data_IF_715780793236
#
_entry.id   IF_715780793236
#
_cell.length_a   1.000
_cell.length_b   1.000
_cell.length_c   1.000
_cell.angle_alpha   90.00
_cell.angle_beta   90.00
_cell.angle_gamma   90.00
#
_symmetry.space_group_name_H-M   'P 1'
#
loop_
_entity.id
_entity.type
_entity.pdbx_description
1 polymer ?
#
# COMPACT_ATOMS: atom_id res chain seq x y z
N UNK A 1 31.10 -8.61 22.27
CA UNK A 1 30.25 -8.40 20.67
C UNK A 1 30.35 -6.83 20.60
N UNK A 2 31.10 -5.87 21.04
CA UNK A 2 30.75 -4.29 20.71
C UNK A 2 31.54 -3.65 19.50
N UNK A 3 30.37 -3.40 18.99
CA UNK A 3 30.77 -3.03 17.37
C UNK A 3 29.43 -1.95 17.38
N UNK A 4 28.06 -1.55 17.83
CA UNK A 4 27.16 -1.07 17.37
C UNK A 4 27.47 0.44 18.29
N UNK A 5 27.49 1.91 18.24
CA UNK A 5 27.33 2.88 19.27
C UNK A 5 25.84 2.41 19.77
N UNK A 6 25.84 2.63 20.70
CA UNK A 6 24.45 2.40 21.27
C UNK A 6 23.26 3.64 21.43
N UNK A 7 22.32 2.98 20.14
CA UNK A 7 21.07 4.34 19.88
C UNK A 7 19.99 3.87 20.59
N UNK A 8 19.18 5.29 20.87
CA UNK A 8 18.02 5.13 21.45
C UNK A 8 17.02 3.89 20.47
N UNK A 9 17.11 3.45 19.23
CA UNK A 9 16.64 3.03 18.34
C UNK A 9 16.92 1.50 18.58
N UNK A 10 18.17 1.22 19.15
CA UNK A 10 18.60 -0.65 19.42
C UNK A 10 18.39 -0.65 20.72
N UNK A 11 18.40 -0.30 21.72
CA UNK A 11 17.84 0.04 23.19
C UNK A 11 16.14 -0.47 22.74
N UNK A 12 14.79 0.54 21.81
CA UNK A 12 13.92 -0.49 21.86
C UNK A 12 14.10 -1.48 20.98
N UNK A 13 14.81 -1.39 20.17
CA UNK A 13 14.99 -3.06 18.96
C UNK A 13 15.10 -4.27 20.26
N UNK A 14 15.70 -3.73 21.03
CA UNK A 14 16.62 -5.12 22.19
C UNK A 14 15.50 -4.92 23.01
N UNK A 15 14.60 -4.60 23.42
CA UNK A 15 13.37 -4.69 24.12
C UNK A 15 12.34 -5.48 23.15
N UNK A 16 12.00 -5.14 22.32
CA UNK A 16 11.27 -5.86 21.36
C UNK A 16 12.04 -7.37 21.01
N UNK A 17 13.14 -7.48 20.76
CA UNK A 17 13.83 -8.93 20.96
C UNK A 17 13.75 -9.56 22.26
N UNK A 18 13.80 -9.46 23.53
CA UNK A 18 14.06 -9.89 24.63
C UNK A 18 12.13 -10.09 24.67
N UNK A 19 11.25 -9.69 24.52
CA UNK A 19 9.81 -10.22 24.04
C UNK A 19 9.90 -11.29 23.32
N UNK A 20 10.35 -11.72 21.81
CA UNK A 20 10.02 -12.38 21.05
C UNK A 20 11.55 -13.66 21.37
N UNK A 21 12.33 -13.43 22.45
CA UNK A 21 13.34 -14.43 23.19
C UNK A 21 12.05 -15.33 24.31
N UNK A 22 11.18 -14.71 24.93
CA UNK A 22 10.53 -14.85 25.79
C UNK A 22 10.95 -14.78 27.07
N UNK A 23 11.50 -13.55 27.28
CA UNK A 23 12.55 -13.27 28.17
C UNK A 23 11.01 -13.23 29.63
N UNK A 24 11.29 -13.81 31.07
CA UNK A 24 10.67 -13.80 31.92
C UNK A 24 10.37 -12.58 32.62
N UNK A 25 8.91 -11.72 32.32
CA UNK A 25 8.76 -10.23 33.28
C UNK A 25 9.02 -9.33 32.36
N UNK A 26 9.06 -9.84 30.83
CA UNK A 26 9.36 -8.56 29.83
C UNK A 26 7.83 -8.33 29.77
N UNK A 27 7.59 -7.01 29.20
CA UNK A 27 6.16 -6.24 29.34
C UNK A 27 6.00 -5.26 30.09
N UNK A 28 5.90 -5.70 31.26
CA UNK A 28 5.95 -4.82 32.37
C UNK A 28 5.37 -3.29 32.38
N UNK A 29 6.57 -2.70 31.61
CA UNK A 29 7.16 -1.71 31.08
C UNK A 29 6.21 -0.59 29.86
N UNK A 30 5.50 -1.94 29.48
CA UNK A 30 5.14 -1.35 27.79
C UNK A 30 4.14 -0.01 27.99
N UNK A 31 3.65 0.02 28.67
CA UNK A 31 2.78 1.07 28.91
C UNK A 31 4.05 2.49 28.47
N UNK A 32 5.01 2.62 29.26
CA UNK A 32 6.11 3.67 29.49
C UNK A 32 7.14 3.63 28.01
N UNK A 33 7.29 2.54 27.17
CA UNK A 33 7.57 2.46 25.94
C UNK A 33 7.09 2.76 25.10
N UNK A 34 6.03 2.62 24.75
CA UNK A 34 5.80 3.27 23.75
C UNK A 34 4.98 4.72 23.32
N UNK A 35 4.61 5.02 22.47
CA UNK A 35 4.52 6.50 22.18
C UNK A 35 2.88 6.37 22.10
N UNK A 36 1.95 7.67 22.25
CA UNK A 36 0.95 7.59 22.49
C UNK A 36 0.24 7.14 20.90
N UNK A 37 0.72 7.53 20.09
CA UNK A 37 0.29 7.49 18.80
C UNK A 37 0.01 5.77 18.57
N UNK A 38 0.94 5.14 19.01
CA UNK A 38 1.41 3.45 18.71
C UNK A 38 0.48 3.12 19.82
N UNK A 39 0.25 2.89 20.65
CA UNK A 39 -0.77 2.92 21.94
C UNK A 39 -2.06 2.95 21.68
N UNK A 40 -2.93 4.11 20.96
CA UNK A 40 -3.94 3.92 20.07
C UNK A 40 -4.22 2.99 19.28
N UNK A 41 -3.23 2.71 18.51
CA UNK A 41 -3.64 1.22 17.45
C UNK A 41 -3.54 -0.38 18.08
N UNK A 42 -2.48 -0.35 18.96
CA UNK A 42 -2.29 -1.23 19.82
C UNK A 42 -2.17 -0.92 21.10
N UNK A 43 -2.65 -1.33 22.05
CA UNK A 43 -2.44 -1.38 23.38
C UNK A 43 -1.39 -2.24 23.76
N UNK A 44 -0.86 -1.54 24.70
CA UNK A 44 0.41 -2.30 25.51
C UNK A 44 0.20 -3.63 26.14
N UNK A 45 -1.07 -3.77 26.62
CA UNK A 45 -1.62 -4.98 27.03
C UNK A 45 -1.13 -6.10 25.64
N UNK A 46 -2.40 -5.61 24.73
CA UNK A 46 -2.21 -6.25 23.66
C UNK A 46 -1.06 -6.65 23.08
N UNK A 47 -0.64 -5.74 22.74
CA UNK A 47 1.01 -6.15 22.10
C UNK A 47 2.14 -7.71 23.18
N UNK A 48 1.83 -7.07 24.55
CA UNK A 48 2.51 -7.83 25.23
C UNK A 48 1.91 -9.50 24.90
N UNK A 49 0.80 -9.60 24.84
CA UNK A 49 0.46 -10.98 25.09
C UNK A 49 -0.01 -11.62 23.58
N UNK A 50 0.39 -10.57 22.36
CA UNK A 50 0.76 -11.52 20.68
C UNK A 50 2.37 -11.65 20.45
N UNK A 51 3.30 -10.87 21.38
CA UNK A 51 4.18 -10.75 21.33
C UNK A 51 4.83 -12.58 22.19
N UNK A 52 4.49 -12.45 23.33
CA UNK A 52 5.02 -13.80 23.88
C UNK A 52 3.75 -14.67 23.21
N UNK A 53 3.10 -14.86 22.36
CA UNK A 53 2.45 -15.91 21.64
C UNK A 53 3.61 -16.43 20.30
N UNK A 54 4.08 -15.06 19.89
CA UNK A 54 4.84 -15.54 18.99
C UNK A 54 6.33 -15.64 19.37
N UNK A 55 6.65 -15.82 20.69
CA UNK A 55 7.99 -16.40 21.14
C UNK A 55 7.89 -17.70 21.17
N UNK A 56 6.80 -18.80 20.95
CA UNK A 56 6.98 -19.78 20.28
C UNK A 56 7.88 -20.36 18.98
N UNK A 57 7.56 -19.15 18.31
CA UNK A 57 8.10 -19.61 16.77
C UNK A 57 9.91 -18.89 16.47
N UNK A 58 9.69 -18.00 17.71
CA UNK A 58 11.10 -17.33 17.68
C UNK A 58 11.92 -17.47 18.66
N UNK A 59 11.52 -17.70 19.86
CA UNK A 59 12.84 -18.54 21.27
C UNK A 59 13.85 -19.96 20.90
N UNK A 60 14.83 -19.67 20.99
CA UNK A 60 15.85 -18.89 21.59
C UNK A 60 15.69 -17.57 19.94
N UNK A 61 15.68 -16.18 20.62
CA UNK A 61 16.34 -15.46 19.08
C UNK A 61 18.01 -15.58 19.25
N UNK A 62 18.07 -16.01 17.42
CA UNK A 62 19.09 -15.88 16.73
C UNK A 62 19.71 -14.88 15.84
N UNK A 63 20.28 -13.78 16.24
CA UNK A 63 20.43 -12.23 15.54
C UNK A 63 21.40 -12.55 14.29
N UNK A 64 21.07 -12.36 13.41
CA UNK A 64 22.08 -12.91 12.29
C UNK A 64 22.84 -11.29 11.58
N UNK A 65 21.95 -10.45 11.90
CA UNK A 65 22.37 -8.91 11.35
C UNK A 65 21.64 -7.97 11.86
N UNK A 66 22.61 -6.83 12.02
CA UNK A 66 21.62 -5.62 12.32
C UNK A 66 21.99 -4.55 11.90
N UNK A 67 20.79 -3.54 11.19
CA UNK A 67 21.07 -2.15 10.89
C UNK A 67 20.18 -1.07 11.99
N UNK A 68 21.72 -0.67 12.20
CA UNK A 68 21.27 0.80 13.57
C UNK A 68 21.70 2.22 12.61
N UNK A 69 20.59 2.87 13.50
CA UNK A 69 20.22 4.44 13.32
C UNK A 69 19.75 4.95 14.60
N UNK A 70 19.55 6.40 14.52
CA UNK A 70 19.23 6.92 16.02
C UNK A 70 17.80 6.84 16.08
N UNK A 71 17.00 6.57 14.92
CA UNK A 71 15.09 6.47 15.12
C UNK A 71 15.24 5.29 14.58
N UNK A 72 16.20 4.72 14.07
CA UNK A 72 15.56 3.22 13.52
C UNK A 72 16.62 2.48 13.63
N UNK A 73 15.96 1.21 14.08
CA UNK A 73 16.93 0.16 13.93
C UNK A 73 16.24 -1.25 13.77
N UNK A 74 17.06 -2.48 12.69
CA UNK A 74 16.43 -3.67 12.21
C UNK A 74 17.25 -4.77 12.80
N UNK A 75 16.76 -5.45 13.25
CA UNK A 75 17.48 -7.33 13.62
C UNK A 75 16.85 -8.16 12.36
N UNK A 76 18.26 -8.65 11.78
CA UNK A 76 17.56 -10.30 11.09
C UNK A 76 17.63 -10.78 11.89
N UNK A 77 16.41 -12.12 12.31
CA UNK A 77 16.50 -13.29 13.15
C UNK A 77 15.99 -14.64 12.23
N UNK A 78 17.05 -15.19 12.40
CA UNK A 78 16.66 -16.47 12.34
C UNK A 78 15.78 -17.72 12.83
N UNK A 79 14.98 -18.37 12.40
CA UNK A 79 14.02 -19.31 12.87
C UNK A 79 14.34 -20.86 12.60
N UNK A 80 13.92 -21.47 13.09
CA UNK A 80 14.36 -22.72 13.31
C UNK A 80 13.97 -23.54 12.18
N UNK A 81 13.32 -23.02 11.09
CA UNK A 81 13.27 -23.39 9.84
C UNK A 81 14.18 -23.03 8.96
N UNK A 82 15.63 -22.78 9.44
CA UNK A 82 16.23 -21.30 8.99
C UNK A 82 15.90 -20.24 7.77
N UNK A 83 14.52 -20.18 7.86
CA UNK A 83 14.08 -18.88 7.37
C UNK A 83 14.54 -17.64 8.35
N UNK A 84 14.44 -16.44 7.94
CA UNK A 84 14.95 -15.27 8.95
C UNK A 84 13.60 -14.07 8.60
N UNK A 85 13.38 -13.83 9.60
CA UNK A 85 12.45 -12.46 9.70
C UNK A 85 13.50 -11.30 10.64
N UNK A 86 13.05 -10.27 9.67
CA UNK A 86 13.23 -8.80 9.81
C UNK A 86 12.23 -8.30 11.05
N UNK A 87 13.00 -7.95 11.71
CA UNK A 87 12.31 -7.13 13.02
C UNK A 87 12.56 -5.65 13.28
N UNK A 88 11.99 -4.77 13.00
CA UNK A 88 12.22 -3.30 12.82
C UNK A 88 11.12 -2.55 13.74
N UNK A 89 12.06 -1.74 14.38
CA UNK A 89 12.02 -0.89 15.15
C UNK A 89 12.22 0.40 15.03
N UNK A 90 11.08 1.81 15.44
CA UNK A 90 11.26 2.80 14.87
C UNK A 90 10.63 3.98 16.49
N UNK A 91 11.57 4.89 16.53
CA UNK A 91 11.51 5.86 17.82
C UNK A 91 11.07 6.89 17.65
N UNK A 92 10.80 7.89 18.73
CA UNK A 92 10.62 8.82 19.05
C UNK A 92 11.85 9.56 18.79
N UNK A 93 12.50 10.72 17.60
CA UNK A 93 13.42 11.95 17.30
C UNK A 93 13.93 12.20 19.20
N UNK A 94 12.89 12.77 19.70
CA UNK A 94 13.07 13.46 20.81
C UNK A 94 13.07 12.27 21.74
N UNK A 95 13.82 12.32 23.22
CA UNK A 95 13.62 11.36 24.73
C UNK A 95 11.54 11.34 24.78
N UNK A 96 10.91 10.46 25.34
CA UNK A 96 12.33 9.54 26.15
C UNK A 96 12.13 8.33 24.85
N UNK A 97 12.01 8.40 23.65
CA UNK A 97 12.81 7.61 22.57
C UNK A 97 11.60 6.42 22.62
N UNK A 98 10.58 6.47 22.90
CA UNK A 98 9.05 5.20 23.04
C UNK A 98 9.52 5.00 21.41
N UNK A 99 8.77 3.95 21.00
CA UNK A 99 8.38 3.32 20.06
C UNK A 99 7.17 3.96 19.32
N UNK A 100 7.46 4.32 18.12
CA UNK A 100 5.93 4.67 17.48
C UNK A 100 5.81 4.06 16.51
N UNK A 101 6.72 3.03 16.14
CA UNK A 101 6.52 1.37 15.19
C UNK A 101 7.10 0.57 15.14
N UNK A 102 7.10 -0.64 15.42
CA UNK A 102 7.76 -1.76 15.34
C UNK A 102 6.72 -2.91 14.92
N UNK A 103 7.74 -3.95 14.02
CA UNK A 103 7.14 -4.89 13.42
C UNK A 103 7.96 -6.39 12.75
N UNK A 104 7.34 -7.29 12.45
CA UNK A 104 7.98 -8.55 12.35
C UNK A 104 7.85 -9.12 11.30
N UNK A 105 8.58 -9.59 10.14
CA UNK A 105 8.41 -9.98 8.68
C UNK A 105 9.57 -10.41 8.11
N UNK A 106 9.60 -11.46 6.81
CA UNK A 106 9.36 -12.64 6.60
C UNK A 106 10.34 -11.57 6.00
N UNK A 107 11.81 -12.21 5.79
CA UNK A 107 13.04 -11.44 4.89
C UNK A 107 12.37 -12.03 3.54
N UNK A 108 12.56 -11.13 2.54
CA UNK A 108 12.49 -11.95 1.08
C UNK A 108 13.25 -11.36 1.20
N UNK A 109 14.94 -11.80 0.31
CA UNK A 109 15.64 -11.43 -0.50
C UNK A 109 15.23 -10.82 -2.17
N UNK A 110 15.23 -9.29 -2.12
CA UNK A 110 14.55 -8.62 -3.26
C UNK A 110 14.92 -9.55 -4.63
N UNK A 111 16.35 -10.13 -4.95
CA UNK A 111 16.73 -11.00 -5.98
C UNK A 111 16.02 -12.19 -5.75
N UNK A 112 15.34 -12.71 -5.28
CA UNK A 112 15.05 -14.56 -4.75
C UNK A 112 13.60 -14.27 -5.62
N UNK A 113 12.69 -13.52 -5.66
CA UNK A 113 11.61 -13.12 -5.88
C UNK A 113 11.18 -12.55 -7.00
N UNK A 114 11.62 -12.75 -8.51
CA UNK A 114 11.36 -11.82 -9.69
C UNK A 114 9.75 -11.43 -9.32
N UNK A 115 9.39 -10.27 -9.42
CA UNK A 115 8.25 -9.26 -9.82
C UNK A 115 7.78 -9.58 -11.28
N UNK A 116 6.14 -9.25 -11.49
CA UNK A 116 6.45 -8.48 -12.92
C UNK A 116 6.98 -7.79 -13.45
N UNK A 117 7.18 -7.79 -14.68
CA UNK A 117 8.53 -6.37 -15.76
C UNK A 117 7.77 -5.27 -15.39
N UNK A 118 9.06 -4.54 -15.15
CA UNK A 118 8.66 -2.98 -15.34
C UNK A 118 8.08 -2.85 -16.82
N UNK A 119 8.36 -3.52 -17.70
CA UNK A 119 7.23 -2.98 -19.14
C UNK A 119 7.54 -4.35 -20.04
N UNK A 120 5.99 -4.99 -20.26
CA UNK A 120 5.52 -6.34 -20.71
C UNK A 120 5.81 -6.43 -22.45
N UNK A 121 6.73 -5.56 -22.83
CA UNK A 121 6.91 -5.56 -24.15
C UNK A 121 8.11 -6.83 -24.49
N UNK A 122 8.64 -7.39 -23.89
CA UNK A 122 9.09 -8.94 -23.98
C UNK A 122 8.37 -9.83 -23.52
N UNK A 123 7.60 -10.06 -22.64
CA UNK A 123 6.83 -10.59 -21.43
C UNK A 123 6.31 -11.78 -22.43
N UNK A 124 6.06 -12.83 -22.10
CA UNK A 124 5.57 -13.95 -22.35
C UNK A 124 4.21 -14.17 -21.88
N UNK A 125 2.83 -13.35 -22.93
CA UNK A 125 1.67 -13.69 -22.12
C UNK A 125 1.16 -13.91 -23.83
N UNK A 126 -0.05 -14.09 -24.17
CA UNK A 126 -0.67 -14.12 -25.55
C UNK A 126 -1.51 -13.17 -25.58
N UNK A 127 -1.33 -12.94 -26.60
CA UNK A 127 -2.45 -11.61 -27.28
C UNK A 127 -3.85 -12.05 -27.61
N UNK A 128 -4.16 -12.62 -26.83
CA UNK A 128 -5.86 -12.93 -26.80
C UNK A 128 -6.80 -11.93 -26.12
N UNK A 129 -6.68 -10.94 -25.84
CA UNK A 129 -7.66 -9.62 -25.25
C UNK A 129 -8.03 -8.84 -26.08
N UNK A 130 -7.97 -9.23 -27.71
CA UNK A 130 -8.33 -7.99 -28.24
C UNK A 130 -9.85 -7.98 -28.38
N UNK A 131 -10.25 -6.64 -28.27
CA UNK A 131 -11.44 -6.02 -27.58
C UNK A 131 -11.63 -5.97 -26.38
N UNK A 132 -10.75 -6.47 -25.56
CA UNK A 132 -10.73 -6.30 -23.93
C UNK A 132 -9.92 -5.25 -23.77
N UNK A 133 -11.02 -4.37 -22.75
CA UNK A 133 -10.10 -3.16 -22.19
C UNK A 133 -9.36 -3.01 -20.88
N UNK A 134 -7.99 -2.29 -20.90
CA UNK A 134 -7.31 -2.01 -19.53
C UNK A 134 -7.57 -0.61 -19.50
N UNK A 135 -8.59 -0.43 -18.69
CA UNK A 135 -9.11 1.18 -18.13
C UNK A 135 -8.22 1.33 -16.65
N UNK A 136 -8.13 2.74 -16.56
CA UNK A 136 -7.08 3.60 -15.81
C UNK A 136 -7.94 4.54 -15.07
N UNK A 137 -8.71 4.30 -14.10
CA UNK A 137 -9.05 5.68 -13.10
C UNK A 137 -8.16 6.17 -12.12
N UNK A 138 -7.43 7.27 -12.24
CA UNK A 138 -6.84 8.32 -12.14
C UNK A 138 -7.07 9.35 -11.69
N UNK A 139 -6.34 9.89 -10.42
CA UNK A 139 -6.90 10.93 -9.50
C UNK A 139 -6.76 11.17 -8.10
N UNK A 140 -6.76 12.38 -7.56
CA UNK A 140 -6.45 12.42 -6.00
C UNK A 140 -7.58 12.20 -5.10
N UNK A 141 -7.11 11.76 -3.74
CA UNK A 141 -8.15 11.25 -2.98
C UNK A 141 -9.07 12.10 -2.98
N UNK A 142 -10.31 11.55 -2.72
CA UNK A 142 -11.83 12.80 -2.99
C UNK A 142 -11.88 13.09 -3.75
N UNK A 143 -11.51 12.85 -5.15
CA UNK A 143 -11.93 13.32 -6.68
C UNK A 143 -12.89 12.71 -7.30
N UNK A 144 -13.47 11.85 -6.37
CA UNK A 144 -14.53 11.18 -7.15
C UNK A 144 -14.35 9.91 -8.03
N UNK A 145 -12.89 9.74 -8.13
CA UNK A 145 -12.10 8.39 -8.80
C UNK A 145 -13.05 7.16 -8.49
N UNK A 146 -13.36 6.40 -7.13
CA UNK A 146 -13.84 5.58 -7.46
C UNK A 146 -15.46 5.10 -6.64
N UNK A 147 -16.06 6.43 -7.16
CA UNK A 147 -17.18 6.22 -7.38
C UNK A 147 -17.86 6.10 -8.74
N UNK A 148 -17.24 6.79 -10.16
CA UNK A 148 -16.99 6.48 -11.08
C UNK A 148 -16.38 5.31 -11.39
N UNK A 149 -15.48 4.76 -11.02
CA UNK A 149 -14.64 3.61 -11.48
C UNK A 149 -15.87 2.23 -11.07
N UNK A 150 -16.20 2.63 -9.82
CA UNK A 150 -17.14 1.64 -9.53
C UNK A 150 -18.76 1.31 -9.91
N UNK A 151 -18.95 2.81 -10.44
CA UNK A 151 -20.43 2.69 -11.30
C UNK A 151 -20.31 2.17 -12.82
N UNK A 152 -19.17 2.46 -13.43
CA UNK A 152 -18.69 2.13 -14.43
C UNK A 152 -18.38 0.53 -14.96
N UNK A 153 -17.72 0.04 -13.74
CA UNK A 153 -17.28 -1.40 -13.68
C UNK A 153 -18.83 -2.16 -13.32
N UNK A 154 -19.61 -1.55 -12.57
CA UNK A 154 -21.23 -2.06 -12.78
C UNK A 154 -22.17 -1.98 -13.82
N UNK A 155 -22.06 -0.95 -14.50
CA UNK A 155 -22.37 -0.66 -15.77
C UNK A 155 -22.14 -1.97 -16.93
N UNK A 156 -21.23 -2.25 -17.41
CA UNK A 156 -19.95 -2.89 -18.26
C UNK A 156 -20.16 -3.78 -18.04
N UNK A 157 -20.28 -4.47 -16.73
CA UNK A 157 -19.65 -6.35 -16.21
C UNK A 157 -18.50 -6.18 -16.31
N UNK A 158 -17.49 -5.25 -15.82
CA UNK A 158 -15.73 -5.37 -16.10
C UNK A 158 -15.51 -4.96 -14.12
N UNK A 159 -14.38 -5.96 -13.92
CA UNK A 159 -14.00 -6.38 -12.48
C UNK A 159 -13.33 -4.55 -12.37
N UNK A 160 -13.32 -3.89 -10.86
CA UNK A 160 -12.52 -3.05 -10.53
C UNK A 160 -11.89 -3.60 -9.57
N UNK A 161 -10.87 -3.49 -9.55
CA UNK A 161 -9.73 -3.59 -8.43
C UNK A 161 -8.95 -2.20 -7.75
N UNK A 162 -9.42 -1.79 -7.04
CA UNK A 162 -8.61 -0.57 -6.20
C UNK A 162 -7.92 -0.74 -4.98
N UNK A 163 -7.05 0.66 -5.18
CA UNK A 163 -5.81 0.29 -4.22
C UNK A 163 -6.24 0.60 -3.08
N UNK A 164 -7.70 0.91 -2.90
CA UNK A 164 -7.93 0.86 -1.14
C UNK A 164 -8.46 -0.41 -0.32
N UNK A 165 -9.00 -1.24 -0.99
CA UNK A 165 -9.41 -2.22 -1.01
C UNK A 165 -8.47 -3.11 -0.76
N UNK A 166 -7.35 -3.19 -1.59
CA UNK A 166 -6.15 -4.10 -1.57
C UNK A 166 -5.46 -3.96 0.13
N UNK A 167 -4.93 -1.82 0.18
CA UNK A 167 -4.03 -1.94 1.48
C UNK A 167 -5.50 -1.89 2.24
N UNK A 168 -6.43 -2.15 2.15
CA UNK A 168 -7.67 -2.55 3.63
C UNK A 168 -7.15 -4.19 4.01
N UNK A 169 -7.12 -4.55 2.14
CA UNK A 169 -7.06 -6.24 2.68
C UNK A 169 -5.58 -6.82 3.64
N UNK A 170 -4.84 -6.24 3.58
CA UNK A 170 -3.12 -5.97 4.15
C UNK A 170 -3.09 -5.76 5.44
N UNK A 171 -3.95 -5.07 6.41
CA UNK A 171 -3.96 -4.56 7.24
C UNK A 171 -3.72 -5.67 8.45
N UNK A 172 -5.09 -6.79 8.15
CA UNK A 172 -4.67 -8.16 9.19
C UNK A 172 -3.61 -8.79 9.04
N UNK A 173 -2.16 -8.42 7.96
CA UNK A 173 -1.05 -9.25 7.89
C UNK A 173 -0.27 -8.17 8.43
N UNK A 174 -0.82 -6.49 8.99
CA UNK A 174 0.76 -6.10 9.19
C UNK A 174 0.99 -4.75 8.24
N UNK A 175 -0.25 -4.79 7.30
CA UNK A 175 0.39 -4.29 5.95
C UNK A 175 0.85 -2.86 6.19
N UNK A 176 -0.27 -2.02 7.20
CA UNK A 176 -0.02 -0.49 7.54
C UNK A 176 1.29 -0.77 7.94
N UNK A 177 2.21 -1.13 8.42
CA UNK A 177 4.16 -1.25 8.85
C UNK A 177 4.97 -1.66 7.66
N UNK A 178 3.67 -1.82 6.65
CA UNK A 178 5.01 -2.05 5.45
C UNK A 178 5.58 -1.00 4.80
N UNK A 179 7.30 -0.82 4.47
CA UNK A 179 8.17 0.20 3.91
C UNK A 179 7.01 0.93 3.05
N UNK A 180 7.00 -0.55 1.79
CA UNK A 180 6.12 0.02 0.72
C UNK A 180 5.28 -0.95 0.27
N UNK A 181 4.11 -0.35 0.83
CA UNK A 181 2.90 -0.66 0.92
C UNK A 181 2.10 -0.64 -0.75
N UNK A 182 2.13 0.51 -1.05
CA UNK A 182 1.93 1.07 -1.95
C UNK A 182 2.39 -0.08 -3.23
N UNK A 183 3.67 -0.08 -3.03
CA UNK A 183 4.71 -0.97 -4.39
C UNK A 183 3.56 -2.09 -4.21
N UNK A 184 3.75 -2.61 -3.08
CA UNK A 184 2.88 -4.29 -2.63
C UNK A 184 1.58 -4.41 -3.90
N UNK A 185 0.49 -2.74 -3.11
CA UNK A 185 -0.89 -2.88 -4.17
C UNK A 185 -0.76 -3.06 -5.56
N UNK A 186 0.20 -1.77 -5.93
CA UNK A 186 0.50 -1.81 -7.27
C UNK A 186 1.23 -2.69 -8.41
N UNK A 187 2.09 -3.82 -7.40
CA UNK A 187 1.89 -5.38 -8.05
C UNK A 187 0.78 -6.27 -8.35
N UNK A 188 0.12 -5.98 -6.86
CA UNK A 188 -1.29 -6.92 -6.73
C UNK A 188 -2.14 -6.23 -8.05
N UNK A 189 -2.24 -5.44 -8.21
CA UNK A 189 -3.40 -4.73 -9.22
C UNK A 189 -2.58 -4.94 -10.56
N UNK A 190 -1.19 -5.08 -11.08
CA UNK A 190 -0.86 -5.25 -12.24
C UNK A 190 -1.10 -6.63 -12.34
N UNK A 191 -1.01 -7.70 -11.45
CA UNK A 191 -0.81 -9.36 -11.47
C UNK A 191 -2.69 -9.37 -11.49
N UNK A 192 -3.53 -8.90 -11.25
CA UNK A 192 -4.69 -8.91 -11.53
C UNK A 192 -5.73 -8.05 -13.22
N UNK A 193 -4.59 -7.45 -13.48
CA UNK A 193 -5.06 -7.07 -14.70
C UNK A 193 -4.51 -7.86 -15.12
N UNK A 194 -3.09 -8.31 -15.63
CA UNK A 194 -2.39 -9.23 -16.22
C UNK A 194 -3.06 -10.08 -16.10
N UNK A 195 -4.01 -10.89 -15.13
CA UNK A 195 -4.36 -12.54 -15.15
C UNK A 195 -5.93 -11.78 -16.06
N UNK A 196 -6.77 -11.26 -16.22
CA UNK A 196 -7.56 -10.67 -16.47
C UNK A 196 -7.41 -10.17 -18.04
N UNK A 197 -6.63 -9.56 -18.53
CA UNK A 197 -6.45 -9.60 -19.96
C UNK A 197 -6.19 -11.08 -20.81
N UNK A 198 -4.75 -12.00 -20.04
CA UNK A 198 -4.61 -12.66 -20.34
C UNK A 198 -6.18 -14.57 -20.18
N UNK A 199 -6.94 -13.73 -19.62
CA UNK A 199 -8.52 -14.86 -20.26
C UNK A 199 -8.90 -13.66 -21.01
N UNK A 200 -8.64 -12.74 -21.99
CA UNK A 200 -9.14 -12.08 -22.75
C UNK A 200 -10.34 -10.98 -22.14
N UNK A 201 -10.47 -10.81 -21.33
CA UNK A 201 -11.11 -9.75 -19.99
C UNK A 201 -10.71 -8.41 -19.64
N UNK A 202 -11.61 -7.97 -20.04
CA UNK A 202 -11.55 -6.53 -19.29
C UNK A 202 -11.18 -6.37 -18.07
N UNK A 203 -10.49 -5.26 -17.74
CA UNK A 203 -10.19 -4.80 -16.07
C UNK A 203 -10.40 -3.21 -15.75
N UNK A 204 -10.84 -2.69 -14.86
CA UNK A 204 -11.06 -1.36 -14.11
C UNK A 204 -9.81 -1.46 -12.72
N UNK A 205 -8.62 -0.13 -13.18
CA UNK A 205 -7.47 -0.35 -12.15
C UNK A 205 -8.08 1.30 -11.35
N UNK A 206 -8.87 0.92 -10.21
CA UNK A 206 -9.28 2.51 -9.32
C UNK A 206 -7.64 2.93 -8.36
N UNK A 207 -6.74 3.58 -9.09
CA UNK A 207 -5.23 4.09 -8.87
C UNK A 207 -4.79 5.51 -8.93
N UNK A 208 -5.01 5.90 -7.63
CA UNK A 208 -4.19 7.62 -8.09
C UNK A 208 -3.11 7.49 -9.48
N UNK A 209 -2.17 7.10 -9.14
CA UNK A 209 -1.11 6.85 -10.35
C UNK A 209 -1.04 8.49 -11.07
N UNK A 210 -0.09 8.68 -9.88
CA UNK A 210 0.85 9.59 -10.11
C UNK A 210 1.96 9.61 -10.65
N UNK A 211 2.71 8.37 -10.49
CA UNK A 211 3.94 8.11 -11.26
C UNK A 211 3.91 7.75 -12.82
N UNK A 212 5.05 7.81 -13.34
CA UNK A 212 4.83 7.97 -14.94
C UNK A 212 4.77 6.48 -15.41
N UNK A 213 5.89 6.18 -14.48
CA UNK A 213 6.50 4.71 -14.69
C UNK A 213 5.38 3.54 -14.26
N UNK A 214 4.06 3.72 -13.54
CA UNK A 214 3.26 2.97 -13.29
C UNK A 214 2.11 2.78 -14.83
N UNK A 215 1.85 4.30 -15.15
CA UNK A 215 1.44 4.64 -16.31
C UNK A 215 1.65 3.58 -17.58
N UNK A 216 3.14 3.96 -17.74
CA UNK A 216 4.16 2.83 -18.84
C UNK A 216 3.77 1.90 -18.83
N UNK A 217 4.08 0.86 -17.72
CA UNK A 217 3.74 -0.31 -17.20
C UNK A 217 2.35 -0.78 -17.49
N UNK A 218 1.39 -0.12 -17.27
CA UNK A 218 0.33 -0.42 -17.31
C UNK A 218 -0.12 -0.57 -18.41
N UNK A 219 0.24 0.87 -19.71
CA UNK A 219 0.70 0.05 -20.55
C UNK A 219 0.96 -0.51 -21.69
N UNK A 220 1.95 -0.93 -21.38
CA UNK A 220 2.85 -2.11 -21.95
C UNK A 220 2.10 -3.27 -21.78
N UNK A 221 1.74 -3.68 -20.60
CA UNK A 221 0.88 -4.97 -20.46
C UNK A 221 -0.52 -4.99 -20.94
N UNK A 222 -1.52 -3.88 -21.32
CA UNK A 222 -2.59 -3.58 -22.69
C UNK A 222 -1.92 -3.80 -23.60
N UNK A 223 -1.00 -2.98 -24.18
CA UNK A 223 -0.29 -3.51 -25.63
C UNK A 223 -0.02 -4.85 -25.64
N UNK A 224 1.14 -5.43 -24.76
CA UNK A 224 0.88 -6.99 -24.74
C UNK A 224 0.31 -8.00 -25.07
N UNK A 225 -1.37 -7.71 -24.26
CA UNK A 225 -2.12 -8.29 -24.13
C UNK A 225 -2.63 -8.68 -25.56
N UNK A 226 -2.91 -7.48 -26.17
CA UNK A 226 -3.57 -6.96 -27.48
C UNK A 226 -4.97 -6.31 -26.65
N UNK A 227 -4.79 -5.74 -26.01
CA UNK A 227 -6.19 -4.60 -25.43
C UNK A 227 -5.85 -3.52 -25.30
N UNK A 228 -6.83 -3.04 -25.47
CA UNK A 228 -7.06 -1.25 -25.34
C UNK A 228 -6.75 -0.62 -24.23
N UNK A 229 -5.77 0.18 -23.99
CA UNK A 229 -5.70 1.05 -22.76
C UNK A 229 -6.53 2.54 -23.11
N UNK A 230 -7.27 2.46 -22.04
CA UNK A 230 -7.81 3.57 -21.47
C UNK A 230 -7.90 4.15 -20.41
N UNK A 231 -7.89 5.79 -20.04
CA UNK A 231 -7.62 6.50 -19.14
C UNK A 231 -8.73 7.12 -18.48
N UNK A 232 -9.58 7.29 -17.28
CA UNK A 232 -10.08 8.31 -17.12
C UNK A 232 -9.36 9.38 -15.53
N UNK A 233 -9.59 10.31 -15.74
CA UNK A 233 -9.05 11.50 -15.09
C UNK A 233 -10.01 11.91 -14.23
N UNK A 234 -9.95 11.99 -12.69
CA UNK A 234 -10.99 12.79 -12.17
C UNK A 234 -10.27 13.67 -11.49
N UNK A 235 -10.91 14.74 -11.39
CA UNK A 235 -10.13 15.94 -10.37
C UNK A 235 -11.38 16.71 -9.89
N UNK A 236 -11.70 17.29 -8.75
CA UNK A 236 -12.73 18.41 -8.14
C UNK A 236 -12.36 19.90 -8.02
N UNK A 237 -12.64 20.59 -9.20
CA UNK A 237 -12.49 21.69 -9.14
C UNK A 237 -12.69 22.58 -8.24
N UNK A 238 -13.72 22.19 -7.15
CA UNK A 238 -13.98 23.50 -6.07
C UNK A 238 -12.60 22.62 -5.17
N UNK A 239 -11.82 23.66 -4.58
CA UNK A 239 -11.07 23.24 -3.02
C UNK A 239 -12.37 22.87 -1.95
N UNK A 240 -13.06 23.44 -1.77
CA UNK A 240 -14.04 23.56 -0.67
C UNK A 240 -14.59 21.84 -0.52
N UNK A 241 -15.15 21.73 -1.89
CA UNK A 241 -15.83 20.52 -1.52
C UNK A 241 -14.80 19.26 -2.42
N UNK A 242 -13.56 19.45 -2.68
CA UNK A 242 -12.74 18.05 -2.10
C UNK A 242 -12.40 18.16 -1.16
N UNK A 243 -12.38 19.16 -0.32
CA UNK A 243 -11.74 18.78 1.18
C UNK A 243 -12.88 18.60 1.78
N UNK A 244 -14.07 18.97 1.63
CA UNK A 244 -15.52 18.29 2.49
C UNK A 244 -15.60 17.12 2.24
N UNK A 245 -15.16 16.59 1.00
CA UNK A 245 -15.32 15.22 0.50
C UNK A 245 -14.23 14.11 0.84
N UNK A 246 -13.17 14.76 1.19
CA UNK A 246 -11.87 13.92 1.87
C UNK A 246 -11.90 13.80 3.68
N UNK A 247 -12.56 15.05 4.08
CA UNK A 247 -12.36 14.85 5.46
C UNK A 247 -13.92 14.14 5.97
N UNK A 248 -15.16 13.99 5.07
CA UNK A 248 -16.14 13.11 5.63
C UNK A 248 -16.38 11.60 4.85
N UNK A 249 -14.95 11.64 4.42
CA UNK A 249 -14.76 10.47 3.56
C UNK A 249 -15.13 9.08 4.39
N UNK A 250 -16.06 8.18 4.14
CA UNK A 250 -16.08 6.30 3.92
C UNK A 250 -16.71 5.96 3.08
N UNK A 251 -15.62 5.23 2.54
CA UNK A 251 -15.70 3.88 2.05
C UNK A 251 -16.14 2.42 2.31
N UNK A 252 -16.64 2.39 3.33
CA UNK A 252 -16.55 1.08 4.24
C UNK A 252 -15.70 0.28 4.22
N UNK A 253 -14.71 0.77 3.73
CA UNK A 253 -13.74 -0.92 3.43
C UNK A 253 -12.92 -1.25 4.77
N UNK A 254 -12.81 -2.37 5.12
CA UNK A 254 -12.43 -3.29 6.17
C UNK A 254 -11.01 -3.11 6.36
N UNK A 255 -10.31 -2.73 7.30
CA UNK A 255 -9.11 -2.32 7.45
C UNK A 255 -8.71 -1.02 6.53
N UNK A 256 -9.44 -0.44 5.81
CA UNK A 256 -8.70 0.82 4.96
C UNK A 256 -9.17 2.45 6.47
N UNK A 257 -8.17 3.23 6.63
CA UNK A 257 -8.67 4.52 7.04
C UNK A 257 -8.88 5.28 5.80
N UNK A 258 -10.19 6.30 5.99
CA UNK A 258 -11.28 6.88 4.87
C UNK A 258 -10.76 8.29 5.30
N UNK A 259 -10.21 8.68 6.49
CA UNK A 259 -9.66 10.07 6.72
C UNK A 259 -8.34 10.19 6.05
N UNK A 260 -7.82 11.54 4.75
CA UNK A 260 -7.11 12.01 4.36
C UNK A 260 -6.69 13.44 4.66
N UNK A 261 -5.29 13.61 4.55
CA UNK A 261 -4.75 14.87 5.09
C UNK A 261 -5.20 16.04 3.61
N UNK A 262 -5.35 16.75 3.93
CA UNK A 262 -5.99 17.93 2.76
C UNK A 262 -4.92 18.50 2.60
N UNK A 263 -3.75 18.84 3.17
CA UNK A 263 -2.42 19.17 3.08
C UNK A 263 -1.51 18.17 2.17
N UNK A 264 -1.29 17.19 2.60
CA UNK A 264 -0.81 16.15 1.66
C UNK A 264 -1.52 16.42 0.15
N UNK A 265 -2.79 16.09 0.24
CA UNK A 265 -3.56 15.75 -1.23
C UNK A 265 -3.12 17.59 -1.94
N UNK A 266 -3.26 18.70 -1.16
CA UNK A 266 -2.68 19.80 -2.21
C UNK A 266 -1.21 19.56 -3.06
N UNK A 267 -0.57 18.65 -1.61
CA UNK A 267 1.17 19.45 -1.97
C UNK A 267 1.21 17.95 -3.29
N UNK A 268 0.30 16.96 -3.51
CA UNK A 268 0.66 16.18 -4.51
C UNK A 268 -0.52 16.59 -5.42
N UNK A 269 -1.48 16.95 -5.52
CA UNK A 269 -2.19 17.51 -6.59
C UNK A 269 -0.90 18.66 -7.40
N UNK A 270 -0.30 19.83 -6.84
CA UNK A 270 0.42 20.57 -7.17
C UNK A 270 1.72 19.86 -8.13
N UNK A 271 2.23 18.80 -8.50
CA UNK A 271 2.76 17.92 -8.47
C UNK A 271 2.59 16.42 -9.71
N UNK A 272 1.12 16.57 -9.58
CA UNK A 272 0.19 15.36 -10.38
C UNK A 272 0.45 15.71 -12.07
N UNK A 273 1.49 14.56 -12.77
CA UNK A 273 2.02 14.60 -14.03
C UNK A 273 0.42 14.84 -15.01
N UNK A 274 0.62 15.56 -16.08
CA UNK A 274 -0.29 15.69 -16.81
C UNK A 274 -0.21 14.34 -17.81
N UNK A 275 -1.36 14.04 -17.76
CA UNK A 275 -1.95 12.83 -18.82
C UNK A 275 -1.49 13.07 -20.17
N UNK A 276 -1.25 14.57 -20.67
CA UNK A 276 -0.89 14.19 -22.46
C UNK A 276 -1.60 14.54 -23.54
N UNK A 277 -3.39 14.14 -22.78
CA UNK A 277 -4.18 14.14 -23.44
C UNK A 277 -4.71 12.95 -24.10
N UNK A 278 -3.81 12.21 -23.34
CA UNK A 278 -4.30 10.57 -23.99
C UNK A 278 -5.77 10.09 -22.70
N UNK A 279 -5.68 11.14 -22.10
CA UNK A 279 -7.06 10.66 -20.95
C UNK A 279 -8.58 11.25 -21.10
N UNK A 280 -9.65 10.90 -21.18
CA UNK A 280 -10.47 11.61 -20.62
C UNK A 280 -10.42 12.03 -19.18
N UNK A 281 -10.40 13.22 -19.24
CA UNK A 281 -10.56 14.32 -18.19
C UNK A 281 -11.97 14.97 -17.50
N UNK A 282 -12.85 14.47 -16.02
CA UNK A 282 -13.20 15.09 -15.84
C UNK A 282 -13.77 15.69 -14.16
N UNK A 283 -14.32 16.58 -14.60
CA UNK A 283 -14.51 17.60 -13.51
C UNK A 283 -15.34 16.94 -12.64
N UNK A 284 -15.10 16.50 -11.29
CA UNK A 284 -16.65 15.62 -10.86
C UNK A 284 -17.71 16.44 -9.67
N UNK A 285 -17.04 18.14 -9.51
CA UNK A 285 -18.35 18.81 -9.10
C UNK A 285 -19.78 19.02 -9.82
N UNK A 286 -19.53 17.89 -11.87
CA UNK A 286 -20.73 18.11 -12.22
C UNK A 286 -21.23 16.70 -11.45
N UNK A 287 -22.75 16.88 -12.15
CA UNK A 287 -23.66 15.63 -11.53
C UNK A 287 -23.47 14.46 -12.09
N UNK A 288 -22.84 13.42 -11.06
CA UNK A 288 -22.49 12.13 -11.61
C UNK A 288 -22.92 11.22 -12.73
N UNK A 289 -24.41 11.67 -13.04
CA UNK A 289 -25.11 10.55 -14.37
C UNK A 289 -24.23 10.98 -15.36
N UNK A 290 -24.06 12.27 -15.49
CA UNK A 290 -23.36 13.11 -16.75
C UNK A 290 -21.78 12.75 -16.86
N UNK A 291 -20.95 12.97 -15.45
CA UNK A 291 -19.69 12.33 -16.06
C UNK A 291 -19.23 10.78 -15.96
N UNK A 292 -20.34 9.82 -15.35
CA UNK A 292 -20.43 8.18 -15.95
C UNK A 292 -21.10 8.32 -17.33
N UNK A 293 -21.86 8.74 -18.02
CA UNK A 293 -22.62 8.86 -19.29
C UNK A 293 -20.59 9.11 -20.07
N UNK A 294 -20.13 9.89 -20.00
CA UNK A 294 -19.09 10.70 -20.03
C UNK A 294 -17.90 9.31 -20.09
N UNK A 295 -18.02 8.57 -19.17
CA UNK A 295 -16.96 7.32 -19.31
C UNK A 295 -17.26 6.66 -19.82
N UNK A 296 -18.40 6.17 -19.90
CA UNK A 296 -18.96 5.11 -20.26
C UNK A 296 -18.72 4.98 -22.03
N UNK A 297 -18.71 6.17 -22.76
CA UNK A 297 -19.00 6.38 -23.94
C UNK A 297 -17.21 6.26 -24.59
N UNK A 298 -16.67 6.83 -23.45
CA UNK A 298 -15.19 6.78 -24.07
C UNK A 298 -14.39 5.47 -23.71
N UNK A 299 -15.17 4.82 -22.08
CA UNK A 299 -14.99 3.21 -22.65
C UNK A 299 -14.88 2.14 -23.64
N UNK A 300 -16.38 2.50 -24.20
CA UNK A 300 -16.57 1.68 -25.08
C UNK A 300 -16.06 2.19 -26.73
N UNK A 301 -16.01 3.74 -26.40
CA UNK A 301 -15.71 4.16 -28.05
C UNK A 301 -14.42 2.84 -28.20
#
# INVERSE_FOLDING_TARGET
MHRFAASPALTRLEWVLDGLDGKPGWGADASDVFAAEFAAFVTPERYVEVTRGRAADHAPVVVVGLDVGETTARARIRHHDGSVAVVSCVVEAARPHRIISTWVAGLVPTDLTPGLPADFTGYDLPSTATGARLVVFSGMPGSGKSTLADAAGAELGIPVFATDWLLGALTPFGGRYFEDSFAMAEEVLTTLALRQLAAGQSAILDHPTEQVATRERWRSLARRAGAEFRVVVCHCSDPQVHRARLETRSRGIPGWHDSGDWHDVQRRLAKFPSWAGEALSLDTVQPRERSLAAVIRHITA
#
